data_IF_342507693408
#
_entry.id   IF_342507693408
#
_cell.length_a   1.000
_cell.length_b   1.000
_cell.length_c   1.000
_cell.angle_alpha   90.00
_cell.angle_beta   90.00
_cell.angle_gamma   90.00
#
_symmetry.space_group_name_H-M   'P 1'
#
loop_
_entity.id
_entity.type
_entity.pdbx_description
1 polymer ?
#
# COMPACT_ATOMS: atom_id res chain seq x y z
N UNK A 1 -12.80 20.82 16.04
CA UNK A 1 -13.11 20.51 14.73
C UNK A 1 -12.45 18.33 15.01
N UNK A 2 -13.75 18.09 14.69
CA UNK A 2 -13.04 16.51 15.08
C UNK A 2 -12.34 16.05 13.55
N UNK A 3 -11.40 15.00 13.90
CA UNK A 3 -10.39 14.62 13.54
C UNK A 3 -10.55 14.11 12.11
N UNK A 4 -10.48 13.67 10.77
CA UNK A 4 -10.61 12.80 9.97
C UNK A 4 -10.41 11.21 10.21
N UNK A 5 -10.98 10.14 10.11
CA UNK A 5 -10.75 8.92 10.95
C UNK A 5 -10.30 7.58 9.67
N UNK A 6 -8.92 7.24 10.32
CA UNK A 6 -8.23 6.49 9.10
C UNK A 6 -8.71 4.95 9.93
N UNK A 7 -9.36 3.77 9.19
CA UNK A 7 -9.21 2.89 9.37
C UNK A 7 -8.55 1.77 8.53
N UNK A 8 -7.38 1.22 9.46
CA UNK A 8 -6.01 0.86 8.47
C UNK A 8 -5.40 -0.78 9.02
N UNK A 9 -5.02 -1.61 8.28
CA UNK A 9 -4.68 -2.67 8.70
C UNK A 9 -3.07 -2.58 8.11
N UNK A 10 -2.38 -2.56 9.69
CA UNK A 10 -0.37 -2.14 9.11
C UNK A 10 0.14 -3.13 7.99
N UNK A 11 -0.38 -4.08 7.71
CA UNK A 11 0.43 -4.74 7.04
C UNK A 11 -0.31 -5.19 5.50
N UNK A 12 -1.28 -4.60 5.46
CA UNK A 12 -2.04 -4.38 4.09
C UNK A 12 -0.93 -3.53 2.97
N UNK A 13 -0.92 -3.57 1.59
CA UNK A 13 -0.28 -3.32 0.86
C UNK A 13 -0.77 -1.92 0.90
N UNK A 14 -2.05 -1.74 0.40
CA UNK A 14 -3.24 -0.75 -0.16
C UNK A 14 -3.15 0.50 1.37
N UNK A 15 -3.32 -0.25 2.32
CA UNK A 15 -3.15 0.73 3.86
C UNK A 15 -1.71 1.33 4.03
N UNK A 16 -0.70 0.61 3.74
CA UNK A 16 0.39 1.35 3.28
C UNK A 16 0.50 2.34 2.93
N UNK A 17 0.10 2.51 1.55
CA UNK A 17 0.02 3.93 0.53
C UNK A 17 -0.91 4.77 1.47
N UNK A 18 -2.02 4.45 1.50
CA UNK A 18 -2.53 5.51 2.33
C UNK A 18 -1.99 6.27 3.51
N UNK A 19 -1.06 5.58 4.69
CA UNK A 19 -0.52 5.69 5.68
C UNK A 19 0.74 6.83 5.06
N UNK A 20 1.21 6.32 4.16
CA UNK A 20 2.70 6.80 3.69
C UNK A 20 1.95 8.05 3.03
N UNK A 21 1.25 8.72 2.49
CA UNK A 21 0.87 9.69 2.33
C UNK A 21 0.45 10.92 2.98
N UNK A 22 -0.20 9.88 4.03
CA UNK A 22 -0.59 10.81 5.66
C UNK A 22 0.75 11.37 6.07
N UNK A 23 1.51 10.37 6.17
CA UNK A 23 3.19 10.88 6.58
C UNK A 23 3.84 12.18 5.71
N UNK A 24 3.69 11.59 4.91
CA UNK A 24 4.38 12.89 4.06
C UNK A 24 3.74 13.93 4.20
N UNK A 25 2.12 14.28 4.02
CA UNK A 25 1.47 15.30 3.54
C UNK A 25 1.68 15.92 5.52
N UNK A 26 1.35 15.15 6.29
CA UNK A 26 1.42 15.88 7.38
C UNK A 26 -0.43 15.46 8.06
N UNK A 27 -0.91 15.42 7.13
CA UNK A 27 -2.59 14.99 7.25
C UNK A 27 -2.97 14.42 8.43
N UNK A 28 -3.35 14.90 9.94
CA UNK A 28 -3.46 15.00 10.92
C UNK A 28 -4.86 13.74 11.05
N UNK A 29 -4.93 12.53 11.26
CA UNK A 29 -6.12 11.68 11.24
C UNK A 29 -6.02 10.91 12.97
N UNK A 30 -7.33 10.36 13.38
CA UNK A 30 -7.20 9.04 14.14
C UNK A 30 -7.09 7.76 13.43
N UNK A 31 -6.06 7.64 14.17
CA UNK A 31 -5.86 6.25 13.55
C UNK A 31 -6.82 4.70 13.95
N UNK A 32 -7.40 4.20 13.55
CA UNK A 32 -8.07 2.72 14.29
C UNK A 32 -7.21 1.96 13.46
N UNK A 33 -6.51 0.61 13.47
CA UNK A 33 -5.94 -0.15 13.70
C UNK A 33 -6.61 -1.50 13.51
N UNK A 34 -7.41 -2.08 12.03
CA UNK A 34 -8.12 -3.05 12.44
C UNK A 34 -7.80 -4.64 12.40
N UNK A 35 -8.33 -5.47 12.86
CA UNK A 35 -8.39 -6.56 12.62
C UNK A 35 -9.26 -7.17 12.00
N UNK A 36 -8.72 -7.55 10.40
CA UNK A 36 -9.69 -8.12 9.45
C UNK A 36 -10.40 -8.76 9.75
N UNK A 37 -10.12 -10.43 10.67
CA UNK A 37 -11.18 -11.49 11.16
C UNK A 37 -12.59 -10.63 11.79
N UNK A 38 -12.21 -9.15 12.68
CA UNK A 38 -12.89 -8.91 13.61
C UNK A 38 -13.19 -7.19 13.58
N UNK A 39 -13.34 -6.82 12.02
CA UNK A 39 -13.87 -5.42 11.85
C UNK A 39 -14.73 -4.65 12.72
N UNK A 40 -14.55 -3.36 12.90
CA UNK A 40 -15.64 -2.25 13.62
C UNK A 40 -16.50 -2.30 12.90
N UNK A 41 -18.30 -2.40 13.74
CA UNK A 41 -19.30 -2.26 13.30
C UNK A 41 -19.59 -0.89 12.45
N UNK A 42 -18.80 0.13 13.08
CA UNK A 42 -19.02 1.51 11.95
C UNK A 42 -18.40 1.68 10.83
N UNK A 43 -16.86 0.82 10.83
CA UNK A 43 -16.41 0.63 9.50
C UNK A 43 -17.48 -0.10 8.59
N UNK A 44 -17.78 -1.13 9.00
CA UNK A 44 -18.96 -2.00 8.21
C UNK A 44 -20.04 -1.34 7.75
N UNK A 45 -20.47 -0.06 8.88
CA UNK A 45 -21.57 0.57 8.21
C UNK A 45 -21.26 1.36 7.08
N UNK A 46 -20.33 2.46 7.16
CA UNK A 46 -19.88 3.07 6.21
C UNK A 46 -18.90 2.59 4.92
N UNK A 47 -18.44 1.66 5.18
CA UNK A 47 -17.98 0.72 3.94
C UNK A 47 -18.37 -0.48 4.07
N UNK A 48 -19.53 -0.72 3.42
CA UNK A 48 -20.18 -2.56 3.35
C UNK A 48 -18.99 -3.74 3.23
N UNK A 49 -18.21 -3.00 1.71
CA UNK A 49 -17.13 -3.50 1.54
C UNK A 49 -16.13 -4.84 2.54
N UNK A 50 -15.93 -3.64 3.48
CA UNK A 50 -14.98 -4.28 4.43
C UNK A 50 -13.54 -4.61 4.39
N UNK A 51 -13.16 -3.88 3.14
CA UNK A 51 -11.59 -3.56 2.50
C UNK A 51 -11.02 -2.61 3.42
N UNK A 52 -9.53 -2.45 3.89
CA UNK A 52 -9.13 -1.28 4.30
C UNK A 52 -8.22 -0.69 3.47
N UNK A 53 -7.58 0.59 3.10
CA UNK A 53 -7.73 1.31 4.36
C UNK A 53 -9.28 2.03 4.05
N UNK A 54 -9.72 2.63 4.83
CA UNK A 54 -10.96 3.83 4.54
C UNK A 54 -10.59 4.62 5.64
N UNK A 55 -10.86 6.20 4.57
CA UNK A 55 -10.67 7.29 5.14
C UNK A 55 -12.34 7.82 5.39
N UNK A 56 -12.67 8.02 6.75
CA UNK A 56 -13.43 8.79 6.99
C UNK A 56 -13.90 10.62 7.02
N UNK A 57 -14.48 11.24 6.30
CA UNK A 57 -13.49 13.04 6.96
C UNK A 57 -14.74 13.71 7.67
N UNK A 58 -14.73 14.46 8.55
CA UNK A 58 -15.81 15.26 9.74
C UNK A 58 -16.91 15.83 8.64
N UNK A 59 -17.53 15.44 7.51
CA UNK A 59 -18.32 15.82 6.99
C UNK A 59 -19.23 14.69 6.45
N UNK A 60 -18.92 13.61 6.74
CA UNK A 60 -19.65 12.79 6.16
C UNK A 60 -19.04 11.46 5.44
N UNK A 61 -17.92 12.40 3.92
CA UNK A 61 -17.41 11.94 2.92
C UNK A 61 -16.32 10.54 3.75
N UNK A 62 -16.60 9.71 2.96
CA UNK A 62 -16.05 8.21 3.00
C UNK A 62 -15.28 7.97 1.31
N UNK A 63 -14.02 7.57 1.52
CA UNK A 63 -13.00 7.63 0.66
C UNK A 63 -12.71 5.69 1.18
N UNK A 64 -13.00 4.73 0.15
CA UNK A 64 -12.24 3.81 0.42
C UNK A 64 -11.29 3.22 -0.57
N UNK A 65 -11.04 3.73 -1.37
CA UNK A 65 -9.78 3.32 -2.55
C UNK A 65 -8.43 4.22 -1.92
N UNK A 66 -7.76 3.16 -1.91
CA UNK A 66 -6.35 3.75 -1.10
C UNK A 66 -5.35 4.73 -2.03
N UNK A 67 -6.13 4.77 -3.43
CA UNK A 67 -5.53 5.42 -4.61
C UNK A 67 -5.99 7.03 -4.34
N UNK A 68 -7.71 6.88 -4.28
CA UNK A 68 -8.28 8.41 -4.25
C UNK A 68 -7.67 8.94 -2.34
N UNK A 69 -7.50 7.89 -1.47
CA UNK A 69 -6.93 8.54 -0.56
C UNK A 69 -5.62 9.12 -0.37
N UNK A 70 -4.74 8.36 -1.36
CA UNK A 70 -3.71 9.30 -1.59
C UNK A 70 -4.14 10.87 -2.42
N UNK A 71 -4.61 10.98 -3.56
CA UNK A 71 -5.00 11.80 -4.46
C UNK A 71 -5.48 12.80 -3.45
N UNK A 72 -6.71 12.50 -2.17
CA UNK A 72 -7.32 13.41 -1.60
C UNK A 72 -5.99 13.85 -0.67
N UNK A 73 -5.28 13.26 -0.06
CA UNK A 73 -4.47 13.51 0.58
C UNK A 73 -3.23 14.68 0.52
N UNK A 74 -2.98 14.40 -0.47
CA UNK A 74 -1.66 14.98 -1.34
C UNK A 74 -2.05 16.09 -2.21
N UNK A 75 -3.15 16.44 -2.77
CA UNK A 75 -3.97 17.06 -3.96
C UNK A 75 -3.42 16.72 -5.04
N UNK A 76 -3.33 15.33 -5.60
CA UNK A 76 -2.14 14.62 -6.48
C UNK A 76 -3.07 14.62 -7.21
N UNK A 77 -2.95 15.14 -8.56
CA UNK A 77 -3.34 14.62 -10.18
C UNK A 77 -1.90 13.75 -10.91
N UNK A 78 -2.42 12.60 -11.30
CA UNK A 78 -1.37 11.14 -12.03
C UNK A 78 -1.57 12.25 -13.47
N UNK A 79 0.00 11.98 -14.03
CA UNK A 79 0.57 12.39 -14.75
C UNK A 79 0.07 11.31 -15.56
N UNK A 80 0.36 10.78 -17.01
CA UNK A 80 0.30 9.84 -17.85
C UNK A 80 1.38 8.79 -17.39
N UNK A 81 2.89 9.27 -16.98
CA UNK A 81 3.47 8.20 -16.36
C UNK A 81 3.07 7.44 -15.38
N UNK A 82 2.56 8.31 -14.35
CA UNK A 82 2.12 7.96 -13.02
C UNK A 82 0.75 7.26 -13.39
N UNK A 83 -0.52 7.80 -13.97
CA UNK A 83 -1.39 6.59 -14.28
C UNK A 83 -0.92 5.34 -14.56
N UNK A 84 0.00 5.22 -15.51
CA UNK A 84 0.48 3.91 -16.60
C UNK A 84 0.88 3.34 -15.14
N UNK A 85 2.02 3.78 -14.50
CA UNK A 85 2.69 2.62 -13.91
C UNK A 85 1.78 2.39 -12.35
N UNK A 86 0.61 3.09 -11.85
CA UNK A 86 -0.49 2.65 -10.91
C UNK A 86 -0.97 2.02 -11.54
N UNK A 87 -1.96 1.66 -12.77
CA UNK A 87 -2.78 0.90 -13.38
C UNK A 87 -2.08 -0.87 -13.50
N UNK A 88 -0.82 -0.65 -14.15
CA UNK A 88 -0.30 -1.77 -13.97
C UNK A 88 0.77 -2.28 -12.91
N UNK A 89 0.82 -1.54 -11.78
CA UNK A 89 0.66 -1.96 -10.41
C UNK A 89 -0.54 -2.36 -9.73
N UNK A 90 -1.62 -2.30 -10.13
CA UNK A 90 -3.16 -2.44 -9.40
C UNK A 90 -3.51 -3.41 -9.79
N UNK A 91 -3.23 -3.53 -11.20
CA UNK A 91 -4.31 -4.86 -12.40
C UNK A 91 -2.91 -6.32 -12.89
N UNK A 92 -2.31 -5.34 -13.13
CA UNK A 92 -0.85 -6.69 -13.80
C UNK A 92 -0.24 -7.47 -12.48
N UNK A 93 0.41 -6.47 -12.06
CA UNK A 93 1.37 -6.88 -11.28
C UNK A 93 0.71 -7.80 -10.01
N UNK A 94 0.02 -6.46 -9.20
CA UNK A 94 -1.20 -7.16 -7.86
C UNK A 94 -2.07 -8.42 -8.52
N UNK A 95 -2.16 -8.96 -9.61
CA UNK A 95 -3.24 -10.10 -10.12
C UNK A 95 -2.48 -11.10 -9.82
N UNK A 96 -0.91 -10.79 -10.60
CA UNK A 96 0.25 -12.29 -10.47
C UNK A 96 0.47 -12.29 -8.80
N UNK A 97 1.08 -11.48 -8.60
CA UNK A 97 1.57 -11.14 -6.42
C UNK A 97 0.59 -12.22 -6.00
N UNK A 98 -0.35 -12.05 -6.17
CA UNK A 98 -2.27 -12.37 -5.39
C UNK A 98 -2.24 -13.96 -5.18
N UNK A 99 -1.58 -14.45 -6.67
CA UNK A 99 -1.67 -16.07 -7.04
C UNK A 99 -0.32 -16.39 -6.81
N UNK A 100 0.49 -15.90 -7.22
CA UNK A 100 1.47 -16.20 -6.54
C UNK A 100 1.94 -16.14 -5.21
N UNK A 101 1.40 -15.39 -3.99
CA UNK A 101 1.62 -15.19 -2.69
C UNK A 101 0.30 -16.43 -1.92
N UNK A 102 -0.79 -16.38 -2.30
CA UNK A 102 -1.87 -17.11 -1.87
C UNK A 102 -2.51 -17.93 -2.56
N UNK A 103 -1.60 -19.26 -3.26
CA UNK A 103 -2.20 -20.22 -4.47
C UNK A 103 -3.42 -20.80 -3.79
N UNK A 104 -3.36 -21.26 -2.54
CA UNK A 104 -4.85 -21.47 -1.62
C UNK A 104 -6.57 -20.97 -2.01
N UNK A 105 -6.11 -19.85 -2.80
CA UNK A 105 -6.96 -19.05 -2.51
C UNK A 105 -7.93 -19.21 -4.01
N UNK A 106 -7.34 -19.97 -4.81
CA UNK A 106 -7.80 -20.10 -6.47
C UNK A 106 -7.59 -21.51 -6.42
N UNK A 107 -8.11 -21.62 -7.57
CA UNK A 107 -7.87 -22.81 -8.20
C UNK A 107 -6.87 -23.12 -9.35
N UNK A 108 -6.13 -24.78 -9.23
CA UNK A 108 -5.42 -24.74 -10.75
C UNK A 108 -4.35 -23.67 -11.23
N UNK A 109 -3.62 -23.38 -9.71
CA UNK A 109 -2.54 -22.15 -9.71
C UNK A 109 -1.15 -22.91 -9.78
N UNK A 110 -0.44 -22.46 -11.06
CA UNK A 110 1.11 -22.81 -11.07
C UNK A 110 1.80 -21.29 -10.17
N UNK A 111 1.99 -21.29 -9.08
CA UNK A 111 2.79 -19.89 -7.98
C UNK A 111 3.79 -19.70 -8.97
N UNK A 112 4.62 -20.48 -9.75
CA UNK A 112 5.82 -20.01 -10.31
C UNK A 112 5.80 -19.49 -11.53
N UNK A 113 4.58 -19.89 -12.26
CA UNK A 113 4.18 -19.63 -13.55
C UNK A 113 3.97 -17.86 -13.05
N UNK A 114 2.36 -17.24 -12.17
CA UNK A 114 2.46 -16.14 -11.56
C UNK A 114 3.80 -15.10 -10.80
N UNK A 115 4.44 -16.49 -10.60
CA UNK A 115 6.13 -15.37 -9.88
C UNK A 115 6.84 -14.77 -11.39
N UNK A 116 6.80 -15.83 -12.59
CA UNK A 116 7.63 -15.19 -13.61
C UNK A 116 6.65 -14.21 -14.03
N UNK A 117 5.50 -14.36 -14.13
CA UNK A 117 4.81 -12.99 -14.49
C UNK A 117 4.94 -11.94 -14.00
N UNK A 118 4.62 -11.92 -12.67
CA UNK A 118 4.47 -10.58 -12.09
C UNK A 118 6.13 -10.17 -11.71
N UNK A 119 7.21 -11.07 -11.99
CA UNK A 119 8.60 -10.66 -12.66
C UNK A 119 8.93 -9.54 -13.82
N UNK A 120 8.51 -9.34 -14.36
CA UNK A 120 7.80 -8.93 -16.33
C UNK A 120 8.21 -7.20 -15.60
N UNK A 121 7.11 -6.99 -14.78
CA UNK A 121 6.70 -5.76 -14.19
C UNK A 121 7.66 -5.19 -13.03
N UNK A 122 8.24 -6.22 -12.45
CA UNK A 122 9.64 -5.77 -11.73
C UNK A 122 10.64 -5.41 -12.47
N UNK A 123 11.29 -6.12 -13.89
CA UNK A 123 12.01 -5.83 -14.95
C UNK A 123 11.85 -4.60 -15.60
N UNK A 124 10.91 -4.54 -16.06
CA UNK A 124 10.44 -3.17 -16.53
C UNK A 124 10.57 -1.94 -15.33
N UNK A 125 10.51 -1.95 -14.12
CA UNK A 125 10.49 -1.27 -13.28
C UNK A 125 12.21 -0.93 -12.72
N UNK A 126 13.17 -2.12 -12.86
CA UNK A 126 14.31 -2.22 -13.07
C UNK A 126 15.23 -1.32 -13.95
N UNK A 127 14.78 -1.33 -15.04
CA UNK A 127 15.14 -0.79 -16.27
C UNK A 127 14.51 0.98 -16.40
N UNK A 128 13.30 1.28 -16.10
CA UNK A 128 13.00 2.83 -16.03
C UNK A 128 13.61 3.36 -14.57
N UNK A 129 14.09 2.43 -13.48
CA UNK A 129 14.78 3.00 -12.39
C UNK A 129 16.10 3.76 -12.36
N UNK A 130 16.68 2.86 -13.34
CA UNK A 130 17.83 3.00 -14.16
C UNK A 130 18.20 3.93 -15.16
N UNK A 131 17.06 4.82 -15.67
CA UNK A 131 17.61 5.90 -16.71
C UNK A 131 17.80 7.09 -15.82
N UNK A 132 18.01 7.04 -14.61
CA UNK A 132 18.23 8.18 -13.94
C UNK A 132 17.57 9.55 -13.26
N UNK A 133 16.65 9.26 -14.05
CA UNK A 133 15.00 10.13 -13.13
C UNK A 133 14.42 9.75 -12.32
N UNK A 134 14.72 10.28 -10.85
CA UNK A 134 13.81 9.77 -9.80
C UNK A 134 12.37 9.57 -10.45
N UNK A 135 11.15 8.73 -9.96
CA UNK A 135 9.90 8.92 -9.68
C UNK A 135 9.63 10.31 -8.20
N UNK A 136 8.67 10.59 -9.04
CA UNK A 136 7.74 11.71 -7.86
C UNK A 136 7.59 10.76 -6.69
N UNK A 137 7.49 11.47 -5.39
CA UNK A 137 7.74 11.01 -3.97
C UNK A 137 6.28 10.04 -3.86
N UNK A 138 5.18 10.44 -4.23
CA UNK A 138 3.62 10.06 -4.32
C UNK A 138 4.05 8.67 -5.06
N UNK A 139 4.47 8.64 -6.30
CA UNK A 139 4.61 7.11 -7.30
C UNK A 139 5.40 6.26 -6.48
N UNK A 140 6.30 6.77 -5.60
CA UNK A 140 7.25 5.74 -5.09
C UNK A 140 6.14 5.28 -3.98
N UNK A 141 5.72 6.04 -2.92
CA UNK A 141 4.48 5.52 -2.01
C UNK A 141 3.27 4.80 -2.46
N UNK A 142 2.99 5.23 -3.89
CA UNK A 142 2.05 4.00 -4.49
C UNK A 142 2.38 2.62 -4.80
N UNK A 143 3.48 2.55 -5.42
CA UNK A 143 4.11 1.38 -5.51
C UNK A 143 5.11 0.41 -4.55
N UNK A 144 5.80 1.04 -3.98
CA UNK A 144 6.64 0.54 -3.11
C UNK A 144 6.04 -0.86 -2.09
N UNK A 145 4.91 -0.49 -1.67
CA UNK A 145 3.98 -1.20 -0.94
C UNK A 145 4.02 -2.49 -1.19
N UNK A 146 3.83 -2.97 -2.61
CA UNK A 146 3.67 -4.03 -3.39
C UNK A 146 5.15 -4.84 -3.93
N UNK A 147 5.83 -3.82 -3.94
CA UNK A 147 6.99 -4.55 -4.79
C UNK A 147 7.49 -5.14 -3.08
N UNK A 148 7.43 -4.41 -1.94
CA UNK A 148 7.48 -5.34 -1.03
C UNK A 148 6.98 -6.38 -0.13
N UNK A 149 5.66 -6.35 -0.72
CA UNK A 149 5.06 -7.46 -0.46
C UNK A 149 5.22 -8.73 -1.43
N UNK A 150 5.81 -8.65 -2.69
CA UNK A 150 6.80 -9.80 -3.64
C UNK A 150 7.61 -10.23 -2.95
N UNK A 151 8.61 -9.41 -2.67
CA UNK A 151 10.46 -9.78 -2.19
C UNK A 151 9.66 -10.45 -0.78
N UNK A 152 9.01 -9.90 -0.09
CA UNK A 152 9.67 -10.29 1.50
C UNK A 152 7.90 -11.97 1.53
N UNK A 153 7.74 -12.24 0.12
CA UNK A 153 6.94 -13.80 0.27
C UNK A 153 8.33 -14.97 -0.35
N UNK A 154 9.46 -14.78 -0.81
CA UNK A 154 10.36 -15.33 -0.66
C UNK A 154 11.94 -14.66 -1.35
N UNK A 155 12.25 -14.21 -0.01
CA UNK A 155 13.08 -13.24 -0.41
C UNK A 155 14.49 -13.64 -0.82
N UNK A 156 15.03 -15.16 -0.28
CA UNK A 156 16.35 -15.67 -0.92
C UNK A 156 16.21 -15.92 -2.66
N UNK A 157 15.09 -16.17 -3.08
CA UNK A 157 14.61 -16.08 -4.19
C UNK A 157 15.00 -14.26 -5.15
N UNK A 158 14.13 -13.43 -4.45
CA UNK A 158 14.29 -12.20 -4.56
C UNK A 158 15.75 -11.49 -4.72
N UNK A 159 16.57 -11.86 -3.77
CA UNK A 159 17.88 -11.27 -3.60
C UNK A 159 19.09 -11.69 -4.66
N UNK A 160 18.36 -12.63 -5.21
CA UNK A 160 19.55 -12.93 -6.13
C UNK A 160 18.87 -12.52 -7.70
N UNK A 161 17.94 -11.91 -7.93
CA UNK A 161 17.26 -11.54 -9.04
C UNK A 161 18.19 -9.92 -9.54
N UNK A 162 18.58 -10.27 -10.55
CA UNK A 162 19.12 -9.51 -11.41
C UNK A 162 18.73 -7.72 -11.78
N UNK A 163 18.08 -7.72 -10.60
CA UNK A 163 17.18 -6.08 -10.34
C UNK A 163 17.78 -4.88 -9.40
N UNK A 164 19.03 -4.71 -9.59
CA UNK A 164 19.90 -4.07 -9.20
C UNK A 164 19.41 -2.60 -8.50
N UNK A 165 18.94 -1.45 -9.56
CA UNK A 165 17.68 -0.60 -9.11
C UNK A 165 16.57 -0.61 -8.33
N UNK A 166 15.61 -2.15 -8.55
CA UNK A 166 14.66 -2.08 -7.59
C UNK A 166 15.55 -2.49 -6.55
N UNK A 167 16.49 -3.19 -5.94
CA UNK A 167 17.00 -3.35 -4.60
C UNK A 167 17.42 -2.61 -3.90
N UNK A 168 18.02 -0.95 -4.73
CA UNK A 168 18.27 -0.20 -3.95
C UNK A 168 17.44 0.78 -3.61
N UNK A 169 16.59 0.69 -4.81
CA UNK A 169 15.12 1.42 -4.44
C UNK A 169 14.48 0.72 -2.69
N UNK A 170 14.10 -0.50 -3.44
CA UNK A 170 13.04 -1.04 -1.81
C UNK A 170 14.52 -0.35 -1.04
N UNK A 171 15.54 -1.17 -0.76
CA UNK A 171 16.22 -0.61 0.53
C UNK A 171 15.92 0.43 0.89
N UNK A 172 16.24 1.30 0.33
CA UNK A 172 16.19 3.08 0.29
C UNK A 172 14.88 3.72 1.26
N UNK A 173 14.03 2.81 0.43
CA UNK A 173 12.26 3.04 1.11
C UNK A 173 12.29 2.19 2.26
N UNK A 174 12.41 1.03 2.56
CA UNK A 174 12.85 0.38 4.08
C UNK A 174 13.36 1.39 5.08
N UNK A 175 14.38 2.35 4.89
CA UNK A 175 14.82 2.96 5.50
C UNK A 175 14.49 4.55 5.66
N UNK A 176 13.20 4.98 5.35
CA UNK A 176 12.48 6.19 5.00
C UNK A 176 11.77 6.31 6.40
N UNK A 177 11.81 7.53 6.93
CA UNK A 177 10.81 7.83 8.10
C UNK A 177 9.53 7.43 7.95
N UNK A 178 8.94 7.77 6.59
CA UNK A 178 7.36 7.39 6.08
C UNK A 178 7.07 6.04 6.52
N UNK A 179 8.15 5.39 5.99
CA UNK A 179 7.64 3.65 6.22
C UNK A 179 7.96 3.18 7.80
N UNK A 180 8.63 3.95 8.57
CA UNK A 180 9.16 3.25 9.79
C UNK A 180 7.88 3.66 9.85
N UNK A 181 7.43 4.85 10.02
CA UNK A 181 6.47 5.52 10.98
C UNK A 181 5.19 4.52 10.52
N UNK A 182 4.51 4.66 9.53
CA UNK A 182 3.81 4.03 8.81
C UNK A 182 3.84 2.21 9.50
N UNK A 183 4.43 1.66 9.90
CA UNK A 183 4.80 0.39 10.14
C UNK A 183 5.25 0.56 11.68
N UNK A 184 4.54 1.44 12.07
CA UNK A 184 4.48 1.51 14.12
C UNK A 184 3.61 0.85 14.62
N UNK A 185 3.77 -0.06 15.09
CA UNK A 185 2.72 -1.54 15.46
C UNK A 185 1.37 -0.41 16.29
N UNK A 186 0.20 -0.68 16.17
CA UNK A 186 -0.44 0.13 17.27
C UNK A 186 -1.16 -1.05 17.78
N UNK A 187 -2.26 -0.70 18.86
CA UNK A 187 -3.20 -1.79 19.40
C UNK A 187 -4.29 -1.79 18.50
N UNK A 188 -5.21 -2.71 18.28
CA UNK A 188 -6.39 -3.22 17.63
C UNK A 188 -7.36 -2.00 18.30
N UNK A 189 -7.98 -1.23 17.76
CA UNK A 189 -8.79 -0.37 17.89
C UNK A 189 -10.18 -1.22 18.38
N UNK A 190 -10.72 -0.47 19.42
CA UNK A 190 -11.74 -1.14 19.93
C UNK A 190 -12.89 0.34 20.14
N UNK A 191 -14.09 0.05 20.33
CA UNK A 191 -15.05 1.20 20.57
C UNK A 191 -14.68 1.95 22.05
N UNK A 192 -14.72 3.10 22.03
CA UNK A 192 -14.08 3.23 23.46
C UNK A 192 -12.41 3.27 24.25
N UNK A 193 -11.47 3.00 22.87
CA UNK A 193 -10.10 3.04 23.39
C UNK A 193 -9.72 4.68 23.44
N UNK A 194 -8.90 5.28 23.69
CA UNK A 194 -7.80 6.09 23.51
C UNK A 194 -7.48 6.26 22.04
N UNK A 195 -7.76 7.39 21.33
CA UNK A 195 -7.50 8.05 20.03
C UNK A 195 -6.00 7.90 20.03
N UNK A 196 -5.78 7.34 19.01
CA UNK A 196 -4.05 7.12 18.06
C UNK A 196 -4.15 8.17 17.35
N UNK A 197 -3.48 9.88 17.63
CA UNK A 197 -3.25 10.43 16.42
C UNK A 197 -2.29 9.91 15.44
N UNK A 198 -2.18 10.51 14.17
CA UNK A 198 -1.25 9.97 13.13
C UNK A 198 -1.26 10.87 12.39
N UNK A 199 0.20 11.31 11.54
CA UNK A 199 0.58 10.55 11.73
C UNK A 199 2.11 10.81 12.82
#
# INVERSE_FOLDING_TARGET
>A
MSLPVLYSFRRCPYAMRARMSIVREGFDVELREVVLRDRPDHMMEISPKGTVPVLWLPDGTVIEESLEIMQHVLDWDLSEEEAHWVARNDEEFKFHLDRYKYPNRYDDLNEVEHRTLASAYLHDLDVRLGEGSAFAPQLNDALFPFVRQFANHDRDWFDVQPWANVHAWLAEHLESEAFKRCMKKEKQWIEGAETVFFP
#
